data_IF_156427454986
#
_entry.id   IF_156427454986
#
_cell.length_a   1.000
_cell.length_b   1.000
_cell.length_c   1.000
_cell.angle_alpha   90.00
_cell.angle_beta   90.00
_cell.angle_gamma   90.00
#
_symmetry.space_group_name_H-M   'P 1'
#
loop_
_entity.id
_entity.type
_entity.pdbx_description
1 polymer ?
#
# COMPACT_ATOMS: atom_id res chain seq x y z
N UNK A 1 -39.22 7.53 -6.79
CA UNK A 1 -37.56 7.64 -7.31
C UNK A 1 -36.92 7.21 -5.96
N UNK A 2 -36.14 5.93 -5.96
CA UNK A 2 -35.14 5.49 -4.61
C UNK A 2 -34.16 5.47 -5.47
N UNK A 3 -33.07 6.45 -4.79
CA UNK A 3 -32.01 6.15 -5.41
C UNK A 3 -31.42 5.04 -4.82
N UNK A 4 -30.93 3.78 -5.26
CA UNK A 4 -29.87 3.23 -4.96
C UNK A 4 -28.53 3.07 -5.31
N UNK A 5 -27.68 3.65 -4.33
CA UNK A 5 -26.07 4.04 -4.18
C UNK A 5 -25.57 2.47 -4.22
N UNK A 6 -25.57 1.88 -5.44
CA UNK A 6 -25.09 0.81 -5.77
C UNK A 6 -22.77 1.29 -5.57
N UNK A 7 -22.41 0.08 -5.58
CA UNK A 7 -20.82 -0.14 -5.54
C UNK A 7 -20.07 0.66 -4.67
N UNK A 8 -20.35 0.04 -3.61
CA UNK A 8 -18.68 -0.01 -2.89
C UNK A 8 -17.56 0.43 -3.31
N UNK A 9 -16.40 0.94 -2.94
CA UNK A 9 -15.37 1.96 -3.80
C UNK A 9 -14.55 0.44 -4.29
N UNK A 10 -14.84 0.51 -5.63
CA UNK A 10 -14.01 -0.38 -6.10
C UNK A 10 -12.35 0.08 -6.47
N UNK A 11 -11.83 -0.94 -5.43
CA UNK A 11 -10.46 -0.76 -4.92
C UNK A 11 -9.69 -1.13 -6.47
N UNK A 12 -9.70 0.16 -6.61
CA UNK A 12 -8.57 1.00 -7.89
C UNK A 12 -7.54 1.34 -7.48
N UNK A 13 -7.15 0.42 -6.33
CA UNK A 13 -5.85 1.14 -5.60
C UNK A 13 -5.13 -0.09 -6.65
N UNK A 14 -4.62 0.52 -7.84
CA UNK A 14 -3.33 -0.65 -8.27
C UNK A 14 -2.69 -1.07 -7.32
N UNK A 15 -2.59 -2.27 -7.31
CA UNK A 15 -1.84 -3.38 -6.22
C UNK A 15 -0.75 -3.10 -6.11
N UNK A 16 0.05 -2.02 -5.69
CA UNK A 16 1.32 -1.50 -5.43
C UNK A 16 1.67 -2.29 -4.50
N UNK A 17 1.37 -4.12 -4.18
CA UNK A 17 2.48 -4.20 -3.42
C UNK A 17 3.18 -3.74 -2.84
N UNK A 18 2.88 -3.27 -1.28
CA UNK A 18 3.64 -2.51 -0.31
C UNK A 18 4.56 -3.65 0.46
N UNK A 19 5.50 -3.57 1.54
CA UNK A 19 5.91 -4.13 2.27
C UNK A 19 6.44 -3.05 3.38
N UNK A 20 5.43 -3.91 4.33
CA UNK A 20 5.73 -2.84 5.75
C UNK A 20 7.42 -2.89 6.58
N UNK A 21 8.01 -2.32 6.55
CA UNK A 21 9.05 -2.26 6.93
C UNK A 21 9.33 -2.84 8.46
N UNK A 22 10.28 -3.57 9.25
CA UNK A 22 10.12 -4.15 10.33
C UNK A 22 11.32 -3.28 10.96
N UNK A 23 11.96 -2.35 10.90
CA UNK A 23 12.39 -1.40 11.54
C UNK A 23 11.11 -0.08 12.14
N UNK A 24 10.76 0.80 11.04
CA UNK A 24 10.12 1.92 11.20
C UNK A 24 8.52 1.26 10.96
N UNK A 25 7.91 0.23 10.63
CA UNK A 25 6.88 0.46 10.49
C UNK A 25 6.27 1.09 9.05
N UNK A 26 7.25 1.75 8.52
CA UNK A 26 6.71 2.69 7.36
C UNK A 26 6.25 1.69 6.13
N UNK A 27 5.27 1.89 5.26
CA UNK A 27 5.12 1.15 4.01
C UNK A 27 6.10 1.92 2.81
N UNK A 28 6.49 0.86 2.10
CA UNK A 28 7.77 0.90 0.94
C UNK A 28 7.05 -0.18 -0.17
N UNK A 29 7.01 0.80 -1.41
CA UNK A 29 7.00 0.11 -2.52
C UNK A 29 7.52 -1.27 -2.67
N UNK A 30 7.33 -2.32 -2.89
CA UNK A 30 8.07 -3.44 -3.56
C UNK A 30 8.98 -3.51 -4.42
N UNK A 31 8.93 -2.61 -5.27
CA UNK A 31 9.70 -1.91 -6.15
C UNK A 31 11.14 -1.74 -5.43
N UNK A 32 10.81 -0.93 -4.55
CA UNK A 32 12.35 -0.69 -3.60
C UNK A 32 12.62 -1.90 -3.05
N UNK A 33 14.06 -2.02 -2.71
CA UNK A 33 14.79 -3.10 -1.88
C UNK A 33 15.00 -2.12 -0.23
N UNK A 34 15.09 -0.92 -0.08
CA UNK A 34 15.10 -0.56 1.25
C UNK A 34 13.85 0.54 1.16
N UNK A 35 13.87 0.73 2.73
CA UNK A 35 12.50 1.26 3.06
C UNK A 35 12.75 2.94 2.85
N UNK A 36 11.44 3.52 2.45
CA UNK A 36 12.20 4.97 2.05
C UNK A 36 12.19 5.93 3.23
N UNK A 37 11.12 5.52 4.29
CA UNK A 37 11.56 6.24 5.63
C UNK A 37 12.95 5.96 6.56
N UNK A 38 13.06 5.00 6.86
CA UNK A 38 14.45 4.80 7.51
C UNK A 38 15.54 4.20 6.93
N UNK A 39 15.51 3.50 5.92
CA UNK A 39 16.66 2.83 4.56
C UNK A 39 16.65 1.87 5.30
N UNK A 40 16.21 1.20 5.78
CA UNK A 40 16.27 -0.68 6.11
C UNK A 40 16.32 -1.15 5.03
N UNK A 41 16.62 -2.24 4.63
CA UNK A 41 16.86 -3.29 3.58
C UNK A 41 16.02 -4.14 4.06
N UNK A 42 15.24 -4.74 2.78
CA UNK A 42 14.30 -5.93 3.25
C UNK A 42 15.28 -7.11 2.98
N UNK A 43 16.18 -7.27 3.08
CA UNK A 43 17.41 -8.31 2.77
C UNK A 43 18.09 -8.32 3.87
#
# INVERSE_FOLDING_TARGET
MTTTVTERPTERTTDRATWSCPNCQGETTTAKKRCRDCGTSRW
#
